data_IF_504256212661
#
_entry.id   IF_504256212661
#
_cell.length_a   1.000
_cell.length_b   1.000
_cell.length_c   1.000
_cell.angle_alpha   90.00
_cell.angle_beta   90.00
_cell.angle_gamma   90.00
#
_symmetry.space_group_name_H-M   'P 1'
#
loop_
_entity.id
_entity.type
_entity.pdbx_description
1 polymer ?
#
# COMPACT_ATOMS: atom_id res chain seq x y z
N UNK A 1 27.80 29.93 52.49
CA UNK A 1 27.58 29.53 53.32
C UNK A 1 26.54 28.82 53.77
N UNK A 2 26.38 27.22 54.07
CA UNK A 2 24.81 26.46 54.50
C UNK A 2 24.01 27.46 55.78
N UNK A 3 23.11 26.77 55.33
CA UNK A 3 21.77 27.00 55.85
C UNK A 3 22.03 26.78 57.87
N UNK A 4 22.42 25.35 58.04
CA UNK A 4 23.48 25.36 59.49
C UNK A 4 24.09 26.41 59.90
N UNK A 5 25.33 26.73 59.19
CA UNK A 5 25.81 27.59 60.18
C UNK A 5 25.01 29.18 60.13
N UNK A 6 24.24 29.64 59.83
CA UNK A 6 23.79 30.81 59.56
C UNK A 6 23.05 29.98 60.58
N UNK A 7 22.24 29.46 60.99
CA UNK A 7 21.49 28.80 62.63
C UNK A 7 21.94 28.69 63.23
N UNK A 8 23.38 28.16 63.56
CA UNK A 8 24.32 28.10 64.58
C UNK A 8 24.73 29.63 65.19
N UNK A 9 24.96 30.60 64.44
CA UNK A 9 25.71 31.87 64.27
C UNK A 9 24.06 32.53 65.42
N UNK A 10 22.88 32.43 64.56
CA UNK A 10 22.00 33.44 65.22
C UNK A 10 21.31 32.83 67.06
N UNK A 11 21.86 31.19 66.67
CA UNK A 11 21.97 31.03 68.19
C UNK A 11 22.70 31.18 69.23
N UNK A 12 24.34 31.30 68.82
CA UNK A 12 25.59 31.66 69.69
C UNK A 12 25.41 33.19 69.76
N UNK A 13 24.74 33.73 68.72
CA UNK A 13 24.75 35.18 69.27
C UNK A 13 23.78 35.38 70.33
N UNK A 14 22.45 34.77 70.01
CA UNK A 14 21.22 34.59 71.10
C UNK A 14 21.48 34.07 72.61
N UNK A 15 22.04 33.24 72.40
CA UNK A 15 22.96 33.01 73.93
C UNK A 15 24.15 33.87 74.56
N UNK A 16 24.62 34.74 73.95
CA UNK A 16 26.06 35.52 74.09
C UNK A 16 24.92 36.75 74.49
N UNK A 17 23.83 37.71 74.04
CA UNK A 17 23.14 38.53 74.19
C UNK A 17 22.55 38.33 75.78
N UNK A 18 22.35 37.07 76.26
CA UNK A 18 21.18 37.03 76.96
C UNK A 18 21.89 36.80 78.48
N UNK A 19 22.79 36.21 77.99
CA UNK A 19 24.38 36.33 78.97
C UNK A 19 25.02 37.70 79.60
N UNK A 20 25.03 38.79 78.49
CA UNK A 20 25.32 39.95 78.57
C UNK A 20 24.15 40.68 79.59
N UNK A 21 22.94 40.77 79.19
CA UNK A 21 22.04 41.58 79.68
C UNK A 21 21.86 40.73 81.64
N UNK A 22 22.30 39.50 81.53
CA UNK A 22 22.20 38.74 83.06
C UNK A 22 23.06 39.43 83.47
N UNK A 23 24.49 39.41 83.23
CA UNK A 23 25.35 39.66 83.77
C UNK A 23 25.47 41.63 84.23
N UNK A 24 24.58 42.50 82.81
CA UNK A 24 24.77 44.03 83.45
C UNK A 24 23.31 43.55 84.82
N UNK A 25 22.62 43.21 84.91
CA UNK A 25 21.29 42.91 85.72
C UNK A 25 22.11 42.94 87.12
N UNK A 26 22.88 41.84 87.07
CA UNK A 26 23.29 41.39 88.55
C UNK A 26 24.50 42.47 88.95
N UNK A 27 24.86 43.36 87.95
CA UNK A 27 25.94 44.41 88.51
C UNK A 27 25.20 45.40 89.20
N UNK A 28 24.47 46.21 88.00
CA UNK A 28 22.88 47.13 88.61
C UNK A 28 22.40 46.65 89.79
N UNK A 29 21.87 45.42 90.25
CA UNK A 29 21.41 45.19 91.25
C UNK A 29 22.41 45.85 92.78
N UNK A 30 23.82 44.97 92.24
CA UNK A 30 24.89 45.06 93.46
C UNK A 30 25.42 46.18 93.56
N UNK A 31 25.50 47.53 92.42
CA UNK A 31 25.75 48.97 92.58
C UNK A 31 24.58 49.75 93.33
N UNK A 32 23.28 49.36 92.30
CA UNK A 32 22.07 50.45 93.07
C UNK A 32 21.45 50.10 94.50
N UNK A 33 21.81 48.75 94.83
CA UNK A 33 21.04 48.49 96.05
C UNK A 33 21.72 48.98 97.28
N UNK A 34 22.59 48.97 97.58
CA UNK A 34 23.54 49.99 98.32
C UNK A 34 23.20 51.26 98.74
N UNK A 35 22.99 52.06 97.19
CA UNK A 35 22.43 53.48 96.99
C UNK A 35 21.12 54.10 97.63
N UNK A 36 19.87 52.49 97.12
CA UNK A 36 18.83 53.07 96.90
C UNK A 36 18.48 52.50 98.82
N UNK A 37 19.45 51.67 99.37
CA UNK A 37 19.26 51.60 100.99
C UNK A 37 19.48 52.65 101.87
N UNK A 38 20.44 53.37 101.44
CA UNK A 38 20.71 54.34 102.01
C UNK A 38 19.94 56.03 102.00
N UNK A 39 18.99 55.58 100.96
CA UNK A 39 17.83 57.10 101.31
C UNK A 39 16.44 56.36 101.06
N UNK A 40 16.77 54.85 101.47
CA UNK A 40 14.92 54.18 101.45
C UNK A 40 15.32 54.52 103.40
N UNK A 41 13.57 54.66 103.74
CA UNK A 41 13.48 54.52 105.32
C UNK A 41 13.86 53.17 105.66
N UNK A 42 13.85 52.92 106.86
CA UNK A 42 14.51 51.43 107.38
C UNK A 42 13.53 50.41 107.00
N UNK A 43 12.80 50.71 107.39
CA UNK A 43 11.00 49.80 107.17
C UNK A 43 10.36 49.09 105.88
N UNK A 44 11.61 49.86 104.58
CA UNK A 44 11.42 49.74 103.34
C UNK A 44 12.67 49.39 102.69
N UNK A 45 13.47 49.05 103.60
CA UNK A 45 15.06 48.74 103.38
C UNK A 45 15.05 47.63 102.49
N UNK A 46 13.80 46.69 102.60
CA UNK A 46 13.82 44.89 102.01
C UNK A 46 13.53 45.34 100.30
N UNK A 47 12.82 46.65 99.99
CA UNK A 47 12.41 46.83 98.75
C UNK A 47 13.58 46.95 98.19
N UNK A 48 14.46 47.54 98.36
CA UNK A 48 16.10 48.26 97.58
C UNK A 48 16.19 47.51 96.31
N UNK A 49 16.25 46.22 96.67
CA UNK A 49 16.84 45.24 94.77
C UNK A 49 15.65 45.18 94.27
N UNK A 50 14.44 45.60 94.19
CA UNK A 50 13.02 45.62 93.22
C UNK A 50 13.57 46.89 92.50
N UNK A 51 13.88 47.84 92.76
CA UNK A 51 14.23 49.25 92.34
C UNK A 51 15.33 49.20 90.56
N UNK A 52 16.35 48.48 91.25
CA UNK A 52 16.95 48.13 89.92
C UNK A 52 16.67 47.50 88.94
N UNK A 53 15.80 46.30 89.26
CA UNK A 53 15.21 44.97 89.03
C UNK A 53 14.36 45.50 87.64
N UNK A 54 13.51 46.29 88.49
CA UNK A 54 12.62 47.02 87.89
C UNK A 54 12.88 48.10 86.07
N UNK A 55 13.97 48.57 86.82
CA UNK A 55 14.70 49.69 86.24
C UNK A 55 15.50 49.03 84.74
N UNK A 56 16.02 47.74 84.74
CA UNK A 56 16.63 46.83 83.91
C UNK A 56 15.70 46.06 82.99
N UNK A 57 14.41 45.13 83.63
CA UNK A 57 13.34 45.32 82.88
C UNK A 57 12.84 46.15 81.78
N UNK A 58 12.79 47.35 82.23
CA UNK A 58 12.17 48.37 81.55
C UNK A 58 13.22 48.27 80.36
N UNK A 59 14.49 48.65 80.66
CA UNK A 59 15.65 48.85 79.54
C UNK A 59 15.40 47.75 78.27
N UNK A 60 15.74 46.46 79.21
CA UNK A 60 15.29 45.04 78.31
C UNK A 60 14.38 45.49 77.43
N UNK A 61 12.87 45.67 77.95
CA UNK A 61 11.81 45.78 77.21
C UNK A 61 11.57 46.90 76.05
N UNK A 62 12.13 47.91 76.53
CA UNK A 62 12.41 48.74 75.15
C UNK A 62 13.36 48.34 74.26
N UNK A 63 14.24 47.87 74.60
CA UNK A 63 15.50 47.72 73.53
C UNK A 63 14.78 46.13 72.65
N UNK A 64 14.33 45.37 73.26
CA UNK A 64 13.87 44.19 72.75
C UNK A 64 12.19 44.35 71.73
N UNK A 65 11.44 45.38 72.21
CA UNK A 65 10.43 45.69 71.73
C UNK A 65 10.41 46.21 70.25
N UNK A 66 11.94 46.92 69.91
CA UNK A 66 12.26 47.50 68.82
C UNK A 66 12.82 46.48 67.91
N UNK A 67 13.20 45.32 68.39
CA UNK A 67 13.64 43.83 67.79
C UNK A 67 12.36 42.94 67.16
N UNK A 68 10.99 43.19 67.98
CA UNK A 68 9.89 42.67 67.30
C UNK A 68 9.15 43.54 66.85
N UNK A 69 9.37 44.70 66.16
CA UNK A 69 8.70 45.34 65.58
C UNK A 69 9.62 45.52 64.19
N UNK A 70 10.39 45.29 64.21
CA UNK A 70 11.46 45.67 62.96
C UNK A 70 11.33 44.07 62.53
N UNK A 71 11.31 43.12 63.21
CA UNK A 71 10.42 41.63 62.16
C UNK A 71 9.08 41.82 61.74
N UNK A 72 8.44 42.73 62.21
CA UNK A 72 6.98 42.90 61.75
C UNK A 72 6.84 43.64 60.57
N UNK A 73 7.88 44.43 60.22
CA UNK A 73 7.68 45.40 58.89
C UNK A 73 7.34 46.58 59.82
N UNK A 74 7.53 46.49 60.98
CA UNK A 74 6.47 47.84 61.19
C UNK A 74 8.21 49.15 61.40
N UNK A 75 8.33 50.46 61.05
CA UNK A 75 9.27 51.06 61.32
C UNK A 75 8.41 52.07 62.84
N UNK A 76 8.93 51.77 63.92
CA UNK A 76 8.72 52.38 64.65
C UNK A 76 8.75 53.74 65.26
N UNK A 77 9.20 54.58 64.02
CA UNK A 77 9.59 55.85 63.53
C UNK A 77 11.03 56.44 64.65
N UNK A 78 11.38 57.02 64.84
CA UNK A 78 12.37 58.20 65.89
C UNK A 78 12.34 57.95 67.10
N UNK A 79 10.78 57.28 67.66
CA UNK A 79 10.65 57.11 69.04
C UNK A 79 11.26 56.07 70.10
N UNK A 80 11.66 55.07 69.59
CA UNK A 80 12.45 54.12 70.19
C UNK A 80 14.08 54.28 70.19
N UNK A 81 14.29 55.20 69.32
CA UNK A 81 15.69 55.62 69.36
C UNK A 81 15.70 56.80 70.42
N UNK A 82 14.84 57.70 70.72
CA UNK A 82 14.42 58.89 71.78
C UNK A 82 14.82 57.86 72.78
N UNK A 83 13.52 57.24 72.96
CA UNK A 83 13.93 56.49 74.42
C UNK A 83 14.53 55.73 75.01
N UNK A 84 15.68 55.06 73.78
CA UNK A 84 16.56 54.30 74.35
C UNK A 84 17.63 55.13 75.14
N UNK A 85 18.21 56.20 74.33
CA UNK A 85 18.72 57.50 74.32
C UNK A 85 19.10 57.98 75.84
N UNK A 86 16.92 58.37 76.16
CA UNK A 86 16.85 59.40 76.92
C UNK A 86 16.74 57.66 78.60
N UNK A 87 16.92 56.55 78.28
CA UNK A 87 16.68 55.62 79.22
C UNK A 87 18.12 55.35 79.71
N UNK A 88 19.30 55.21 78.27
CA UNK A 88 20.42 55.09 78.71
C UNK A 88 21.11 55.84 79.19
N UNK A 89 20.85 57.41 78.69
CA UNK A 89 21.15 58.48 79.66
C UNK A 89 20.71 58.66 80.65
N UNK A 90 19.65 58.21 81.44
CA UNK A 90 19.59 58.39 82.96
C UNK A 90 20.28 56.89 84.01
N UNK A 91 20.08 55.90 83.15
CA UNK A 91 21.06 54.82 84.01
C UNK A 91 22.47 55.23 84.06
N UNK A 92 23.52 55.55 82.91
CA UNK A 92 24.75 56.34 83.26
C UNK A 92 24.67 57.56 84.31
N UNK A 93 23.83 58.46 84.23
CA UNK A 93 23.80 59.60 85.18
C UNK A 93 23.37 58.94 86.67
N UNK A 94 22.92 58.02 86.90
CA UNK A 94 22.66 57.27 87.73
C UNK A 94 23.58 56.62 88.61
N UNK A 95 24.22 55.48 87.77
CA UNK A 95 25.55 54.92 88.35
C UNK A 95 26.81 56.16 88.10
N UNK A 96 26.93 57.27 87.59
CA UNK A 96 28.16 58.04 88.02
C UNK A 96 27.85 58.90 88.84
N UNK A 97 26.26 59.37 89.30
CA UNK A 97 26.09 60.04 90.20
C UNK A 97 27.24 60.59 91.38
N UNK A 98 26.98 59.62 92.26
CA UNK A 98 27.69 59.08 93.74
C UNK A 98 29.20 59.43 93.43
N UNK A 99 29.80 59.07 92.17
CA UNK A 99 30.91 59.23 92.09
C UNK A 99 31.30 60.26 91.72
N UNK A 100 30.33 61.23 90.85
CA UNK A 100 30.72 62.77 90.56
C UNK A 100 30.52 63.78 91.66
N UNK A 101 29.42 63.07 92.36
CA UNK A 101 29.23 64.27 93.43
C UNK A 101 30.14 64.16 94.70
N UNK A 102 30.89 62.91 94.87
CA UNK A 102 32.38 63.18 95.59
C UNK A 102 33.49 63.39 94.86
N UNK A 103 33.77 63.68 93.74
CA UNK A 103 34.80 64.17 93.06
C UNK A 103 35.35 63.41 92.59
N UNK A 104 35.37 61.93 92.53
CA UNK A 104 36.34 60.71 91.87
C UNK A 104 36.21 60.64 90.51
N UNK A 105 36.90 61.08 89.97
CA UNK A 105 36.90 60.93 88.18
C UNK A 105 37.39 59.39 88.28
N UNK A 106 37.92 59.10 88.93
CA UNK A 106 38.12 57.35 88.83
C UNK A 106 37.26 56.87 88.90
N UNK A 107 36.08 56.73 89.83
CA UNK A 107 35.05 55.90 89.84
C UNK A 107 33.78 56.49 89.07
N UNK A 108 33.74 57.78 88.72
CA UNK A 108 32.87 58.26 87.40
C UNK A 108 33.60 57.24 86.21
N UNK A 109 34.72 57.15 85.58
CA UNK A 109 35.22 56.65 84.54
C UNK A 109 34.92 55.38 84.87
N UNK A 110 34.87 54.39 85.88
CA UNK A 110 34.99 52.63 86.18
C UNK A 110 33.39 52.44 85.81
N UNK A 111 32.30 53.44 86.47
CA UNK A 111 30.97 53.13 86.66
C UNK A 111 30.40 53.33 85.15
N UNK A 112 30.95 54.02 84.49
CA UNK A 112 30.68 54.75 82.84
C UNK A 112 30.58 53.62 81.82
N UNK A 113 31.84 52.66 82.19
CA UNK A 113 32.18 51.95 80.96
C UNK A 113 30.54 50.82 80.95
N UNK A 114 30.40 50.23 82.06
CA UNK A 114 29.05 49.54 81.65
C UNK A 114 28.13 49.80 80.74
N UNK A 115 27.35 50.97 81.15
CA UNK A 115 26.23 51.62 80.45
C UNK A 115 26.84 52.19 79.08
N UNK A 116 27.94 52.69 79.25
CA UNK A 116 28.51 53.17 77.69
C UNK A 116 28.43 51.67 76.73
N UNK A 117 29.04 50.76 77.40
CA UNK A 117 29.38 49.35 76.46
C UNK A 117 28.02 48.86 76.16
N UNK A 118 26.62 48.89 76.97
CA UNK A 118 25.58 48.88 76.72
C UNK A 118 24.73 49.34 75.52
N UNK A 119 24.84 50.96 75.42
CA UNK A 119 24.01 51.98 74.25
C UNK A 119 25.43 51.50 72.96
N UNK A 120 26.68 51.45 73.14
CA UNK A 120 26.91 51.19 72.07
C UNK A 120 26.86 49.39 71.56
N UNK A 121 26.78 48.37 72.63
CA UNK A 121 26.32 47.12 71.68
C UNK A 121 24.68 47.48 71.09
N UNK A 122 23.96 47.94 72.24
CA UNK A 122 22.30 47.95 71.41
C UNK A 122 22.17 48.83 69.81
N UNK A 123 23.06 49.76 69.74
CA UNK A 123 22.54 50.31 68.54
C UNK A 123 24.08 49.73 67.34
N UNK A 124 25.00 49.52 67.93
CA UNK A 124 25.46 48.16 66.71
C UNK A 124 24.44 47.33 66.36
N UNK A 125 24.03 46.75 67.48
CA UNK A 125 23.53 45.27 67.28
C UNK A 125 21.88 45.37 66.48
N UNK A 126 21.62 47.06 66.85
CA UNK A 126 20.74 46.85 65.48
C UNK A 126 20.94 47.61 63.78
N UNK A 127 21.95 48.07 64.07
CA UNK A 127 22.43 47.94 62.46
C UNK A 127 22.89 46.52 61.69
N UNK A 128 23.49 45.70 62.72
CA UNK A 128 23.72 44.27 62.16
C UNK A 128 22.82 43.48 61.73
N UNK A 129 21.99 43.48 62.95
CA UNK A 129 20.41 43.17 62.49
C UNK A 129 19.63 43.25 61.10
N UNK A 130 19.73 45.00 60.56
CA UNK A 130 19.24 45.59 59.91
C UNK A 130 19.94 44.96 58.53
N UNK A 131 20.73 44.67 58.60
CA UNK A 131 21.89 44.84 57.49
C UNK A 131 21.96 42.84 57.17
N UNK A 132 21.83 42.19 58.50
CA UNK A 132 21.46 40.48 58.27
C UNK A 132 20.61 40.61 57.89
N UNK A 133 18.97 40.95 57.86
CA UNK A 133 18.05 40.93 57.61
C UNK A 133 17.72 41.46 55.99
N UNK A 134 18.42 41.90 55.81
CA UNK A 134 18.47 42.89 54.42
C UNK A 134 19.44 41.74 53.93
N UNK A 135 19.82 41.11 53.84
CA UNK A 135 20.98 39.86 53.40
C UNK A 135 20.18 38.97 53.06
N UNK A 136 19.61 38.27 53.95
CA UNK A 136 18.69 37.24 54.12
C UNK A 136 17.29 37.87 52.73
N UNK A 137 16.94 38.91 52.88
CA UNK A 137 15.88 38.92 51.90
C UNK A 137 16.35 38.87 50.30
N UNK A 138 17.65 39.81 50.24
CA UNK A 138 17.99 39.41 49.14
C UNK A 138 18.69 38.25 48.51
N UNK A 139 19.02 37.38 49.28
CA UNK A 139 19.27 35.69 49.07
C UNK A 139 17.59 35.04 48.85
N UNK A 140 16.74 35.19 49.43
CA UNK A 140 15.48 34.59 49.24
C UNK A 140 15.54 35.12 48.19
N UNK A 141 15.10 36.68 47.59
CA UNK A 141 14.70 37.17 46.73
C UNK A 141 15.57 36.42 45.08
N UNK A 142 16.74 36.43 45.17
CA UNK A 142 17.47 35.54 43.96
C UNK A 142 16.95 33.94 44.34
N UNK A 143 17.12 33.36 45.36
CA UNK A 143 16.65 31.95 45.15
C UNK A 143 15.19 31.54 44.35
N UNK A 144 14.06 32.23 45.02
CA UNK A 144 12.73 32.66 44.47
C UNK A 144 13.27 32.91 42.85
N UNK A 145 14.16 34.06 42.43
CA UNK A 145 14.08 33.75 40.85
C UNK A 145 14.62 33.00 40.09
N UNK A 146 15.74 32.28 41.02
CA UNK A 146 16.62 31.08 40.06
C UNK A 146 15.40 29.73 39.99
N UNK A 147 15.28 29.55 41.21
CA UNK A 147 13.68 28.35 40.81
C UNK A 147 12.57 28.61 40.07
N UNK A 148 11.82 29.97 39.81
CA UNK A 148 10.99 30.33 38.50
C UNK A 148 11.80 30.55 37.48
N UNK A 149 13.71 31.09 37.10
CA UNK A 149 13.93 30.25 35.87
C UNK A 149 14.28 28.99 35.70
N UNK A 150 14.55 28.63 35.76
CA UNK A 150 14.80 27.09 36.01
C UNK A 150 13.45 26.12 35.95
N UNK A 151 12.46 26.44 36.18
CA UNK A 151 11.19 25.93 36.13
C UNK A 151 10.56 26.89 34.61
N UNK A 152 10.59 27.72 34.24
CA UNK A 152 10.45 28.21 33.13
C UNK A 152 11.31 27.47 31.84
N UNK A 153 12.58 27.58 32.10
CA UNK A 153 13.34 26.39 31.43
C UNK A 153 13.36 25.49 31.43
N UNK A 154 12.63 24.80 32.17
CA UNK A 154 12.47 23.41 32.07
C UNK A 154 11.09 22.86 31.15
N UNK A 155 9.89 24.57 31.45
CA UNK A 155 8.78 24.12 30.60
C UNK A 155 8.94 24.42 28.98
N UNK A 156 10.01 25.31 28.83
CA UNK A 156 10.10 25.51 27.58
C UNK A 156 10.66 24.17 26.91
N UNK A 157 11.45 23.68 27.88
CA UNK A 157 12.04 22.68 27.00
C UNK A 157 11.43 21.15 26.59
N UNK A 158 10.27 20.95 27.82
CA UNK A 158 9.05 20.48 27.38
C UNK A 158 8.08 20.88 25.95
N UNK A 159 7.88 21.34 25.67
CA UNK A 159 6.98 22.18 25.21
C UNK A 159 7.62 22.02 23.36
N UNK A 160 9.40 22.30 23.67
CA UNK A 160 9.98 22.38 22.56
C UNK A 160 10.17 20.94 22.16
N UNK A 161 10.42 19.80 23.29
CA UNK A 161 10.44 18.27 22.63
C UNK A 161 8.78 18.24 22.08
N UNK A 162 8.04 18.38 22.93
CA UNK A 162 6.18 17.88 22.36
C UNK A 162 6.40 18.20 21.07
N UNK A 163 6.85 20.01 20.14
CA UNK A 163 6.78 20.21 19.32
C UNK A 163 7.46 19.66 18.41
N UNK A 164 8.40 19.16 18.57
CA UNK A 164 9.70 18.47 17.61
C UNK A 164 8.58 17.08 17.30
N UNK A 165 8.54 16.39 19.11
CA UNK A 165 7.63 15.26 18.34
C UNK A 165 6.44 15.26 17.48
N UNK A 166 5.64 16.43 17.59
CA UNK A 166 4.77 16.12 16.60
C UNK A 166 5.24 16.32 15.29
N UNK A 167 6.02 17.52 15.26
CA UNK A 167 6.45 17.54 13.77
C UNK A 167 7.25 16.56 13.20
N UNK A 168 7.79 15.33 14.03
CA UNK A 168 8.15 14.43 13.79
C UNK A 168 7.12 13.15 13.31
N UNK A 169 6.03 13.17 13.77
CA UNK A 169 5.36 12.32 13.51
C UNK A 169 4.35 12.64 12.48
N UNK A 170 4.19 14.29 11.86
CA UNK A 170 3.55 14.25 10.45
C UNK A 170 4.37 13.98 9.61
N UNK A 171 6.00 14.71 9.91
CA UNK A 171 6.41 13.77 8.71
C UNK A 171 6.98 12.91 8.45
N UNK A 172 6.73 11.56 9.55
CA UNK A 172 6.59 10.62 9.18
C UNK A 172 5.52 10.05 8.57
N UNK A 173 4.29 10.46 9.09
CA UNK A 173 3.04 10.16 8.42
C UNK A 173 2.67 10.99 6.96
N UNK A 174 3.74 11.92 6.32
CA UNK A 174 3.71 12.86 5.22
C UNK A 174 4.40 11.57 4.18
N UNK A 175 5.75 11.01 4.45
CA UNK A 175 6.26 10.16 3.52
C UNK A 175 5.79 8.56 3.54
N UNK A 176 5.02 8.17 4.63
CA UNK A 176 3.93 6.97 4.69
C UNK A 176 3.52 7.21 3.84
N UNK A 177 2.56 8.25 3.77
CA UNK A 177 1.35 8.75 2.39
C UNK A 177 1.94 8.63 1.05
N UNK A 178 3.37 9.57 1.05
CA UNK A 178 4.18 9.52 -0.58
C UNK A 178 4.47 8.21 -0.44
N UNK A 179 4.97 7.41 0.13
CA UNK A 179 5.24 6.00 -0.03
C UNK A 179 4.53 4.99 -0.47
N UNK A 180 3.03 4.75 -0.09
CA UNK A 180 1.97 4.27 -0.43
C UNK A 180 1.29 4.83 -1.53
N UNK A 181 1.30 6.10 -1.98
CA UNK A 181 1.21 6.46 -3.16
C UNK A 181 1.81 6.06 -4.30
N UNK A 182 3.23 6.36 -4.24
CA UNK A 182 4.07 6.11 -5.20
C UNK A 182 4.15 4.41 -5.61
N UNK A 183 4.01 3.53 -4.46
CA UNK A 183 4.13 2.23 -4.49
C UNK A 183 2.32 1.90 -5.11
N UNK A 184 1.60 2.45 -4.83
CA UNK A 184 0.01 2.52 -5.64
C UNK A 184 0.18 2.93 -7.32
N UNK A 185 0.96 3.99 -7.68
CA UNK A 185 1.32 4.45 -9.03
C UNK A 185 2.24 3.47 -10.18
N UNK A 186 3.46 2.73 -9.30
CA UNK A 186 3.77 1.81 -9.45
C UNK A 186 2.65 0.51 -10.01
N UNK A 187 2.35 0.02 -8.58
CA UNK A 187 1.02 -0.84 -9.11
C UNK A 187 0.25 -0.86 -10.34
N UNK A 188 -0.37 0.45 -10.53
CA UNK A 188 -1.19 1.21 -11.47
C UNK A 188 -0.54 1.03 -13.11
N UNK A 189 0.70 1.23 -12.91
CA UNK A 189 1.43 1.36 -13.89
C UNK A 189 1.94 0.03 -14.83
N UNK A 190 2.01 -1.12 -13.32
CA UNK A 190 2.57 -2.61 -13.71
C UNK A 190 0.88 -3.35 -14.66
N UNK A 191 -0.08 -2.76 -13.40
CA UNK A 191 -1.13 -3.66 -14.08
C UNK A 191 -2.01 -2.79 -15.73
N UNK A 192 -1.76 -1.66 -15.81
CA UNK A 192 -2.00 -1.11 -17.01
C UNK A 192 -0.87 -1.42 -18.26
N UNK A 193 0.43 -2.31 -17.77
CA UNK A 193 1.86 -2.54 -18.54
C UNK A 193 0.89 -4.18 -18.92
N UNK A 194 0.43 -4.79 -18.02
CA UNK A 194 -0.34 -6.36 -18.66
C UNK A 194 -1.32 -5.91 -19.16
N UNK A 195 -2.25 -5.07 -18.78
CA UNK A 195 -3.21 -5.09 -19.70
C UNK A 195 -3.39 -4.80 -21.00
N UNK A 196 -2.20 -4.32 -21.25
CA UNK A 196 -1.59 -4.18 -22.42
C UNK A 196 -1.52 -4.60 -23.17
N UNK A 197 -0.04 -5.25 -22.74
CA UNK A 197 -0.09 -6.96 -23.25
C UNK A 197 -1.23 -7.96 -23.31
N UNK A 198 -1.91 -7.96 -22.44
CA UNK A 198 -2.90 -9.39 -22.64
C UNK A 198 -3.94 -8.88 -23.85
N UNK A 199 -3.94 -7.27 -24.22
CA UNK A 199 -4.82 -6.72 -24.96
C UNK A 199 -4.17 -6.73 -26.67
N UNK A 200 -2.57 -6.80 -26.91
CA UNK A 200 -1.97 -7.23 -27.71
C UNK A 200 -1.59 -8.52 -27.86
N UNK A 201 -1.70 -9.35 -26.69
CA UNK A 201 -1.82 -10.72 -26.81
C UNK A 201 -2.81 -11.28 -27.79
N UNK A 202 -4.34 -10.73 -27.18
CA UNK A 202 -5.59 -11.32 -27.81
C UNK A 202 -5.75 -10.82 -29.23
N UNK A 203 -5.54 -9.33 -29.56
CA UNK A 203 -5.09 -9.04 -30.75
C UNK A 203 -4.56 -9.99 -31.91
N UNK A 204 -3.03 -10.36 -31.30
CA UNK A 204 -2.42 -11.53 -32.41
C UNK A 204 -3.08 -12.29 -32.36
N UNK A 205 -3.30 -12.91 -31.22
CA UNK A 205 -4.52 -14.21 -31.48
C UNK A 205 -5.53 -14.16 -32.33
N UNK A 206 -6.18 -13.40 -31.92
CA UNK A 206 -7.64 -13.09 -33.13
C UNK A 206 -6.88 -12.84 -34.75
N UNK A 207 -5.72 -11.80 -34.68
CA UNK A 207 -5.48 -11.84 -35.88
C UNK A 207 -4.79 -12.82 -36.44
N UNK A 208 -4.36 -14.08 -35.86
CA UNK A 208 -3.69 -15.85 -36.34
C UNK A 208 -5.31 -16.24 -37.16
N UNK A 209 -5.91 -16.01 -35.47
CA UNK A 209 -7.23 -16.92 -36.12
C UNK A 209 -7.81 -16.79 -37.17
N UNK A 210 -7.51 -15.04 -37.65
CA UNK A 210 -8.43 -14.57 -38.56
C UNK A 210 -7.52 -15.04 -39.81
N UNK A 211 -6.23 -14.71 -40.22
CA UNK A 211 -5.27 -15.57 -40.49
C UNK A 211 -5.46 -16.90 -40.97
N UNK A 212 -5.34 -17.94 -39.85
CA UNK A 212 -6.29 -19.22 -40.61
C UNK A 212 -7.52 -19.58 -40.94
N UNK A 213 -8.39 -18.77 -40.04
CA UNK A 213 -9.64 -19.10 -40.99
C UNK A 213 -9.73 -18.76 -43.02
N UNK A 214 -9.21 -17.73 -42.97
CA UNK A 214 -9.24 -17.16 -44.53
C UNK A 214 -8.07 -18.05 -45.27
N UNK A 215 -7.19 -18.68 -44.83
CA UNK A 215 -6.01 -19.55 -44.95
C UNK A 215 -6.84 -20.92 -45.91
N UNK A 216 -7.80 -21.50 -44.42
CA UNK A 216 -8.56 -22.58 -44.49
C UNK A 216 -9.62 -22.86 -45.91
N UNK A 217 -10.80 -21.34 -45.80
CA UNK A 217 -11.43 -21.33 -46.79
C UNK A 217 -10.82 -21.01 -47.94
N UNK A 218 -9.27 -20.24 -48.17
CA UNK A 218 -8.75 -20.38 -49.27
C UNK A 218 -8.16 -21.87 -49.91
N UNK A 219 -8.10 -23.03 -49.15
CA UNK A 219 -7.58 -24.31 -49.58
C UNK A 219 -9.01 -24.55 -49.62
N UNK A 220 -9.58 -24.92 -48.95
CA UNK A 220 -11.52 -25.23 -49.23
C UNK A 220 -11.67 -24.59 -50.24
N UNK A 221 -12.07 -23.37 -50.88
CA UNK A 221 -12.39 -22.77 -52.44
C UNK A 221 -11.09 -23.88 -53.01
N UNK A 222 -10.12 -23.91 -53.05
CA UNK A 222 -9.16 -24.52 -54.35
C UNK A 222 -9.43 -25.23 -54.48
N UNK A 223 -9.57 -26.34 -52.94
CA UNK A 223 -10.29 -27.86 -53.40
C UNK A 223 -11.74 -27.69 -54.04
N UNK A 224 -12.26 -27.07 -53.72
CA UNK A 224 -13.70 -27.13 -54.12
C UNK A 224 -13.45 -26.61 -55.56
N UNK A 225 -13.25 -25.84 -55.98
CA UNK A 225 -12.60 -25.43 -57.49
C UNK A 225 -11.50 -26.96 -58.34
N UNK A 226 -11.23 -27.59 -57.42
CA UNK A 226 -10.28 -28.62 -58.54
C UNK A 226 -11.55 -29.91 -58.36
N UNK A 227 -12.05 -30.04 -57.35
CA UNK A 227 -13.11 -30.83 -57.58
C UNK A 227 -14.62 -30.52 -58.63
N UNK A 228 -14.83 -29.34 -58.85
CA UNK A 228 -15.66 -28.91 -59.83
C UNK A 228 -15.27 -29.16 -61.26
N UNK A 229 -14.04 -28.41 -61.71
CA UNK A 229 -12.80 -29.01 -62.86
C UNK A 229 -12.82 -30.28 -63.04
N UNK A 230 -12.06 -31.40 -62.03
CA UNK A 230 -12.72 -32.46 -61.91
C UNK A 230 -13.43 -33.26 -62.75
N UNK A 231 -14.93 -32.79 -61.87
CA UNK A 231 -15.97 -33.67 -62.16
C UNK A 231 -16.55 -32.77 -63.61
N UNK A 232 -16.06 -31.37 -64.28
CA UNK A 232 -16.03 -30.45 -65.87
C UNK A 232 -15.39 -31.89 -66.63
N UNK A 233 -14.54 -32.09 -66.15
CA UNK A 233 -13.47 -32.51 -67.22
C UNK A 233 -14.13 -34.31 -67.51
N UNK A 234 -14.52 -34.87 -66.05
CA UNK A 234 -15.06 -36.33 -66.42
C UNK A 234 -16.08 -36.46 -67.00
N UNK A 235 -17.24 -35.35 -66.90
CA UNK A 235 -18.20 -35.35 -67.29
C UNK A 235 -18.52 -35.05 -69.05
N UNK A 236 -17.24 -34.37 -69.35
CA UNK A 236 -17.02 -34.33 -70.50
C UNK A 236 -16.34 -35.50 -71.22
N UNK A 237 -15.44 -35.80 -70.77
CA UNK A 237 -14.65 -37.44 -70.59
C UNK A 237 -15.77 -38.46 -71.19
N UNK A 238 -16.87 -38.28 -70.25
CA UNK A 238 -18.16 -39.15 -70.21
C UNK A 238 -18.89 -39.15 -71.45
N UNK A 239 -19.33 -37.62 -71.64
CA UNK A 239 -20.07 -37.31 -72.64
C UNK A 239 -19.54 -37.66 -74.24
N UNK A 240 -18.29 -37.54 -74.39
CA UNK A 240 -17.19 -38.14 -75.59
C UNK A 240 -17.61 -39.57 -75.79
N UNK A 241 -17.16 -40.41 -74.97
CA UNK A 241 -17.17 -41.91 -74.80
C UNK A 241 -18.78 -42.31 -75.22
N UNK A 242 -19.68 -41.57 -74.80
CA UNK A 242 -20.71 -42.04 -75.18
C UNK A 242 -21.19 -41.67 -76.24
N UNK A 243 -20.57 -40.18 -77.66
CA UNK A 243 -20.84 -40.28 -78.38
C UNK A 243 -20.15 -40.38 -79.45
N UNK A 244 -18.78 -41.26 -78.80
CA UNK A 244 -18.23 -42.35 -79.78
C UNK A 244 -19.31 -43.54 -79.94
N UNK A 245 -19.41 -44.05 -78.58
CA UNK A 245 -20.15 -45.27 -79.05
C UNK A 245 -21.62 -45.35 -79.71
N UNK A 246 -22.23 -43.80 -79.48
CA UNK A 246 -23.14 -43.97 -80.75
C UNK A 246 -22.95 -43.87 -81.95
N UNK A 247 -22.05 -43.18 -82.30
CA UNK A 247 -21.33 -43.17 -83.40
C UNK A 247 -20.83 -44.62 -84.30
N UNK A 248 -19.82 -45.20 -83.36
CA UNK A 248 -19.85 -46.88 -83.76
C UNK A 248 -21.06 -47.39 -84.02
N UNK A 249 -21.88 -47.35 -83.13
CA UNK A 249 -23.32 -47.90 -83.33
C UNK A 249 -23.70 -47.82 -84.45
N UNK A 250 -24.10 -46.73 -84.58
CA UNK A 250 -24.79 -46.21 -86.13
C UNK A 250 -23.99 -46.43 -87.46
N UNK A 251 -22.38 -46.32 -87.22
CA UNK A 251 -21.91 -47.16 -88.27
C UNK A 251 -21.99 -48.66 -88.75
N UNK A 252 -21.86 -49.38 -87.60
CA UNK A 252 -22.43 -50.75 -87.48
C UNK A 252 -23.77 -51.02 -88.23
N UNK A 253 -24.54 -50.46 -88.02
CA UNK A 253 -26.16 -50.44 -88.30
C UNK A 253 -26.31 -49.56 -89.62
N UNK A 254 -25.39 -48.82 -90.27
CA UNK A 254 -25.64 -48.48 -91.53
C UNK A 254 -24.55 -49.44 -92.34
N UNK A 255 -23.81 -50.19 -91.84
CA UNK A 255 -22.80 -51.00 -92.67
C UNK A 255 -23.68 -52.43 -92.92
N UNK A 256 -24.48 -52.73 -92.27
CA UNK A 256 -25.44 -53.97 -92.03
C UNK A 256 -26.23 -54.32 -93.21
N UNK A 257 -26.95 -52.81 -92.91
CA UNK A 257 -28.39 -52.45 -94.25
C UNK A 257 -27.60 -52.51 -95.71
N UNK A 258 -26.56 -52.36 -95.80
CA UNK A 258 -25.94 -52.19 -96.77
C UNK A 258 -25.82 -53.20 -97.40
N UNK A 259 -24.92 -54.35 -96.55
CA UNK A 259 -24.73 -56.16 -97.20
C UNK A 259 -26.28 -56.83 -97.27
N UNK A 260 -27.11 -56.38 -96.29
CA UNK A 260 -28.61 -57.28 -96.52
C UNK A 260 -29.02 -56.31 -97.92
N UNK A 261 -29.45 -55.03 -98.60
CA UNK A 261 -29.82 -55.24 -99.60
C UNK A 261 -29.01 -55.22 -100.55
N UNK A 262 -27.32 -55.92 -100.75
CA UNK A 262 -26.77 -56.03 -101.76
C UNK A 262 -27.35 -57.72 -101.80
N UNK A 263 -27.21 -58.73 -101.05
CA UNK A 263 -27.56 -59.89 -101.27
C UNK A 263 -29.57 -60.00 -101.58
N UNK A 264 -30.22 -59.25 -101.23
CA UNK A 264 -30.91 -59.14 -101.65
C UNK A 264 -31.27 -59.06 -103.35
N UNK A 265 -30.80 -57.82 -103.59
CA UNK A 265 -30.47 -57.41 -105.15
C UNK A 265 -30.19 -58.78 -105.93
N UNK A 266 -28.84 -59.38 -105.51
CA UNK A 266 -28.34 -60.75 -106.17
C UNK A 266 -29.35 -62.09 -106.62
N UNK A 267 -30.07 -62.08 -105.56
CA UNK A 267 -30.71 -62.81 -104.95
C UNK A 267 -31.85 -62.94 -106.09
N UNK A 268 -32.75 -61.39 -105.80
CA UNK A 268 -33.78 -60.79 -107.16
C UNK A 268 -33.10 -61.06 -108.34
N UNK A 269 -31.94 -60.99 -108.70
CA UNK A 269 -31.41 -61.16 -109.98
C UNK A 269 -31.08 -62.61 -110.91
N UNK A 270 -31.06 -63.18 -110.05
CA UNK A 270 -30.94 -64.69 -109.74
C UNK A 270 -32.45 -65.71 -110.49
N UNK A 271 -33.40 -65.03 -109.51
CA UNK A 271 -34.69 -65.61 -109.65
C UNK A 271 -35.14 -65.34 -110.79
N UNK A 272 -34.91 -63.80 -111.34
CA UNK A 272 -35.51 -62.94 -112.71
C UNK A 272 -35.07 -63.86 -113.85
N UNK A 273 -34.77 -64.89 -113.87
CA UNK A 273 -33.12 -65.47 -114.88
C UNK A 273 -34.26 -65.94 -116.17
N UNK A 274 -35.39 -66.50 -115.50
CA UNK A 274 -36.63 -67.15 -116.25
C UNK A 274 -36.04 -68.65 -116.19
N UNK A 275 -36.92 -69.86 -116.88
CA UNK A 275 -36.50 -70.94 -117.19
C UNK A 275 -35.25 -71.14 -118.09
N UNK A 276 -34.24 -72.24 -117.25
CA UNK A 276 -33.17 -72.10 -118.23
C UNK A 276 -33.62 -72.96 -119.12
N UNK A 277 -32.82 -72.83 -120.42
CA UNK A 277 -33.20 -72.90 -121.63
C UNK A 277 -31.94 -74.38 -122.02
N UNK A 278 -31.12 -74.26 -121.03
CA UNK A 278 -29.76 -75.25 -121.02
C UNK A 278 -29.09 -74.87 -119.50
N UNK A 279 -28.57 -76.33 -119.32
CA UNK A 279 -28.16 -76.78 -117.88
C UNK A 279 -27.26 -75.52 -117.32
N UNK A 280 -27.66 -75.12 -116.39
CA UNK A 280 -26.44 -74.31 -115.78
C UNK A 280 -24.89 -74.83 -115.37
N UNK A 281 -24.14 -73.96 -115.13
CA UNK A 281 -22.44 -74.60 -114.59
C UNK A 281 -23.11 -74.26 -113.06
N UNK A 282 -22.54 -75.29 -112.72
CA UNK A 282 -22.99 -76.50 -111.11
C UNK A 282 -22.75 -74.87 -109.97
N UNK A 283 -21.42 -73.88 -110.09
CA UNK A 283 -21.95 -73.06 -109.09
C UNK A 283 -22.77 -71.66 -109.45
N UNK A 284 -23.23 -71.82 -110.61
CA UNK A 284 -24.29 -71.07 -110.97
C UNK A 284 -25.43 -71.33 -110.81
N UNK A 285 -26.05 -72.86 -110.41
CA UNK A 285 -27.07 -73.83 -110.50
C UNK A 285 -27.29 -73.69 -108.58
N UNK A 286 -26.03 -74.18 -108.00
CA UNK A 286 -26.32 -74.04 -106.51
C UNK A 286 -26.59 -72.44 -106.00
N UNK A 287 -26.09 -71.76 -106.81
CA UNK A 287 -26.54 -70.25 -106.33
C UNK A 287 -28.10 -69.79 -106.74
N UNK A 288 -28.43 -69.80 -107.52
CA UNK A 288 -30.00 -70.42 -108.01
C UNK A 288 -31.08 -70.79 -107.32
N UNK A 289 -30.39 -72.53 -106.53
CA UNK A 289 -30.86 -73.23 -106.23
C UNK A 289 -30.85 -72.51 -104.35
N UNK A 290 -29.93 -72.34 -103.95
CA UNK A 290 -29.50 -71.86 -102.69
C UNK A 290 -30.81 -70.15 -102.45
N UNK A 291 -30.80 -69.37 -103.84
CA UNK A 291 -31.79 -68.08 -104.33
C UNK A 291 -33.36 -68.67 -103.89
N UNK A 292 -33.73 -69.47 -104.42
CA UNK A 292 -34.90 -70.61 -104.83
C UNK A 292 -35.34 -71.29 -103.03
N UNK A 293 -34.66 -72.01 -102.71
CA UNK A 293 -34.64 -72.37 -101.40
C UNK A 293 -35.23 -71.15 -100.36
N UNK A 294 -34.03 -70.20 -100.03
CA UNK A 294 -34.44 -69.26 -99.38
C UNK A 294 -35.88 -68.61 -99.78
N UNK A 295 -36.12 -68.27 -100.81
CA UNK A 295 -37.62 -67.67 -101.65
C UNK A 295 -38.78 -68.75 -101.58
N UNK A 296 -39.19 -70.15 -100.81
CA UNK A 296 -39.63 -71.24 -100.43
C UNK A 296 -40.04 -71.71 -102.03
N UNK A 297 -39.48 -71.32 -103.15
CA UNK A 297 -39.81 -71.73 -104.24
C UNK A 297 -39.74 -73.62 -104.34
N UNK A 298 -40.61 -74.29 -104.75
CA UNK A 298 -40.73 -76.32 -104.52
C UNK A 298 -39.49 -76.13 -105.67
N UNK A 299 -38.82 -77.29 -105.60
CA UNK A 299 -37.88 -77.78 -105.73
C UNK A 299 -37.91 -78.13 -107.25
N UNK A 300 -38.96 -78.18 -108.07
CA UNK A 300 -39.20 -78.17 -109.35
C UNK A 300 -39.06 -76.88 -110.15
N UNK A 301 -39.67 -75.89 -109.17
CA UNK A 301 -39.64 -74.71 -109.91
C UNK A 301 -38.08 -74.10 -110.10
N UNK A 302 -37.56 -74.49 -108.72
CA UNK A 302 -35.84 -74.08 -108.81
C UNK A 302 -35.01 -75.69 -109.79
N UNK A 303 -35.68 -76.53 -110.26
CA UNK A 303 -34.83 -77.46 -111.32
C UNK A 303 -35.16 -76.70 -112.55
N UNK A 304 -36.40 -76.29 -113.17
CA UNK A 304 -36.44 -75.52 -113.82
C UNK A 304 -35.78 -73.88 -114.38
N UNK A 305 -35.27 -73.48 -113.47
CA UNK A 305 -34.84 -72.07 -113.61
C UNK A 305 -33.11 -72.33 -113.83
N UNK A 306 -32.95 -73.72 -113.18
CA UNK A 306 -31.56 -73.79 -113.11
C UNK A 306 -30.90 -75.15 -114.76
N UNK A 307 -32.05 -75.81 -115.16
CA UNK A 307 -31.94 -76.46 -116.20
C UNK A 307 -31.07 -78.24 -115.68
N UNK A 308 -31.21 -78.46 -114.32
CA UNK A 308 -30.49 -79.08 -113.51
C UNK A 308 -31.90 -80.76 -113.24
N UNK A 309 -31.80 -81.45 -113.06
CA UNK A 309 -32.36 -82.26 -112.64
C UNK A 309 -33.00 -82.21 -111.32
N UNK A 310 -34.36 -83.08 -111.21
CA UNK A 310 -35.70 -82.25 -109.91
C UNK A 310 -34.39 -83.22 -108.94
N UNK A 311 -34.03 -84.53 -108.69
CA UNK A 311 -33.17 -85.15 -108.01
C UNK A 311 -31.58 -84.25 -107.39
N UNK A 312 -31.04 -83.51 -108.27
CA UNK A 312 -29.86 -82.79 -108.06
C UNK A 312 -30.38 -81.70 -107.10
N UNK A 313 -31.32 -80.85 -107.50
CA UNK A 313 -32.20 -79.85 -106.84
C UNK A 313 -32.43 -80.20 -105.79
N UNK A 314 -33.50 -81.77 -105.32
CA UNK A 314 -33.69 -82.49 -104.47
C UNK A 314 -32.40 -81.97 -102.99
N UNK A 315 -31.44 -82.80 -103.30
CA UNK A 315 -30.38 -83.24 -102.69
C UNK A 315 -29.73 -81.52 -101.86
N UNK A 316 -30.24 -80.61 -102.87
CA UNK A 316 -29.51 -79.53 -102.24
C UNK A 316 -30.37 -78.89 -101.53
N UNK A 317 -31.46 -79.13 -101.60
CA UNK A 317 -32.42 -78.32 -100.88
C UNK A 317 -32.22 -79.06 -99.36
N UNK A 318 -32.38 -80.17 -99.49
CA UNK A 318 -32.22 -80.87 -98.15
C UNK A 318 -31.18 -80.52 -97.45
N UNK A 319 -29.33 -80.34 -98.34
CA UNK A 319 -28.49 -80.07 -97.05
C UNK A 319 -28.51 -78.61 -96.41
N UNK A 320 -29.32 -77.88 -97.34
CA UNK A 320 -30.17 -76.46 -97.05
C UNK A 320 -30.61 -76.21 -95.89
N UNK A 321 -31.68 -77.14 -95.99
CA UNK A 321 -32.58 -77.34 -94.83
C UNK A 321 -31.45 -78.00 -93.91
N UNK A 322 -31.03 -78.93 -93.71
CA UNK A 322 -29.91 -79.53 -92.46
C UNK A 322 -28.54 -78.31 -91.96
N UNK A 323 -28.58 -78.02 -93.00
CA UNK A 323 -27.62 -76.09 -92.44
C UNK A 323 -27.89 -75.23 -91.68
N UNK A 324 -29.67 -75.01 -91.98
CA UNK A 324 -30.44 -73.91 -91.51
C UNK A 324 -30.92 -74.43 -89.82
N UNK A 325 -30.83 -75.92 -89.64
CA UNK A 325 -31.22 -76.56 -88.24
C UNK A 325 -29.79 -76.37 -87.47
N UNK A 326 -29.00 -76.58 -88.44
CA UNK A 326 -27.70 -75.95 -86.99
C UNK A 326 -27.25 -75.59 -86.70
N UNK A 327 -27.93 -74.12 -87.21
CA UNK A 327 -27.35 -72.74 -86.80
C UNK A 327 -28.25 -71.90 -85.72
N UNK A 328 -28.93 -72.64 -84.97
CA UNK A 328 -29.67 -72.30 -83.49
C UNK A 328 -28.75 -72.65 -82.52
N UNK A 329 -27.89 -71.84 -81.85
CA UNK A 329 -27.41 -71.75 -81.08
C UNK A 329 -27.87 -71.74 -79.44
N UNK A 330 -28.30 -73.52 -79.00
CA UNK A 330 -29.28 -73.13 -77.90
C UNK A 330 -28.13 -72.20 -76.75
N UNK A 331 -28.42 -71.33 -76.32
CA UNK A 331 -27.98 -70.47 -75.12
C UNK A 331 -28.93 -71.24 -73.90
N UNK A 332 -27.97 -72.02 -73.33
CA UNK A 332 -28.30 -72.75 -71.96
C UNK A 332 -27.52 -71.96 -71.25
N UNK A 333 -28.61 -71.05 -69.78
CA UNK A 333 -27.78 -70.19 -68.77
C UNK A 333 -26.66 -70.65 -68.56
N UNK A 334 -26.47 -69.20 -67.81
CA UNK A 334 -25.22 -68.60 -67.28
C UNK A 334 -26.06 -67.97 -65.98
N UNK A 335 -26.24 -68.87 -64.68
CA UNK A 335 -26.69 -68.59 -63.45
C UNK A 335 -25.65 -69.16 -62.27
N UNK A 336 -25.40 -67.93 -61.99
CA UNK A 336 -24.77 -68.06 -60.74
C UNK A 336 -23.89 -66.66 -60.42
#
# INVERSE_FOLDING_TARGET
>A
MNAVQIRSAERALSVGTWLIVAGAMLYSVLTVTPLASEHTPAKWAWTAPILPLVVDAAVVIVVRLDAVLARLGGHGGRWPVVLRWMTGCMTLALNVADSALKKDLVGVAVHAVAPLLLIVTAETGLAYRRAIAAAVTALEAEQRAEREAREKAAAERREAAERRAREEREHAAMLAREQREHEAGLAREQAEREERARREERERAEARERAEREERERREREREQRERERERREREAAQRREDERREREAAARREQREREERAERERAALLAAGPAVEKFPEDRARATVQAAFEAGLPVRAAAELCGWSVGWVSTRYQELRDHGATTTPVLEGAVT
#
